data_IF_803426515962
#
_entry.id   IF_803426515962
#
_cell.length_a   1.000
_cell.length_b   1.000
_cell.length_c   1.000
_cell.angle_alpha   90.00
_cell.angle_beta   90.00
_cell.angle_gamma   90.00
#
_symmetry.space_group_name_H-M   'P 1'
#
loop_
_entity.id
_entity.type
_entity.pdbx_description
1 polymer ?
#
# COMPACT_ATOMS: atom_id res chain seq x y z
N UNK A 1 25.15 -4.08 6.23
CA UNK A 1 25.72 -6.06 6.57
C UNK A 1 24.62 -6.05 6.58
N UNK A 2 24.14 -7.24 5.81
CA UNK A 2 22.69 -8.12 6.20
C UNK A 2 22.90 -9.49 7.21
N UNK A 3 22.36 -9.63 8.28
CA UNK A 3 22.34 -10.49 8.93
C UNK A 3 21.27 -11.07 9.60
N UNK A 4 21.15 -12.92 9.73
CA UNK A 4 19.98 -13.57 10.93
C UNK A 4 20.28 -13.73 12.11
N UNK A 5 21.76 -13.62 13.03
CA UNK A 5 21.95 -13.07 14.03
C UNK A 5 21.51 -11.83 14.31
N UNK A 6 20.66 -11.83 15.63
CA UNK A 6 19.87 -11.05 16.40
C UNK A 6 20.92 -10.17 17.42
N UNK A 7 21.50 -10.90 17.65
CA UNK A 7 22.91 -10.05 19.00
C UNK A 7 24.23 -10.56 18.41
N UNK A 8 25.16 -9.26 18.31
CA UNK A 8 26.70 -9.68 18.80
C UNK A 8 27.38 -9.73 17.35
N UNK A 9 27.33 -9.30 16.60
CA UNK A 9 27.96 -9.42 14.65
C UNK A 9 29.10 -8.07 15.46
N UNK A 10 30.04 -9.03 15.56
CA UNK A 10 31.75 -8.15 15.54
C UNK A 10 31.87 -7.16 14.51
N UNK A 11 31.71 -5.61 14.90
CA UNK A 11 32.29 -4.57 13.67
C UNK A 11 33.20 -5.28 12.65
N UNK A 12 32.90 -5.23 11.19
CA UNK A 12 34.07 -5.87 10.52
C UNK A 12 33.57 -4.69 9.38
N UNK A 13 34.64 -3.84 8.98
CA UNK A 13 34.33 -2.99 8.14
C UNK A 13 34.12 -3.85 6.73
N UNK A 14 35.11 -4.66 6.27
CA UNK A 14 35.07 -4.94 4.70
C UNK A 14 33.20 -5.61 4.99
N UNK A 15 32.79 -6.33 5.98
CA UNK A 15 30.98 -6.91 5.88
C UNK A 15 30.16 -5.95 5.85
N UNK A 16 30.83 -4.22 5.45
CA UNK A 16 29.58 -3.71 5.05
C UNK A 16 29.63 -3.07 3.36
N UNK A 17 28.60 -2.89 3.15
CA UNK A 17 28.09 -2.47 1.43
C UNK A 17 28.03 -1.03 1.63
N UNK A 18 28.91 -0.19 1.15
CA UNK A 18 28.08 1.04 0.67
C UNK A 18 27.25 1.52 0.09
N UNK A 19 26.12 2.60 1.29
CA UNK A 19 25.28 2.66 0.33
C UNK A 19 25.47 3.94 -0.94
N UNK A 20 25.90 5.36 -0.05
CA UNK A 20 25.99 6.43 -0.44
C UNK A 20 27.26 7.18 0.37
N UNK A 21 27.74 8.88 0.04
CA UNK A 21 28.35 9.20 0.16
C UNK A 21 27.42 10.19 0.37
N UNK A 22 27.08 10.87 1.94
CA UNK A 22 25.81 11.56 2.09
C UNK A 22 26.57 13.16 2.53
N UNK A 23 26.21 13.93 1.76
CA UNK A 23 26.50 15.43 1.43
C UNK A 23 25.89 16.04 2.17
N UNK A 24 25.34 17.86 2.60
CA UNK A 24 25.09 18.38 3.12
C UNK A 24 23.98 19.82 1.92
N UNK A 25 22.97 19.52 1.63
CA UNK A 25 22.24 20.95 0.79
C UNK A 25 22.85 22.29 1.56
N UNK A 26 23.04 22.22 2.71
CA UNK A 26 23.13 23.53 3.42
C UNK A 26 24.59 23.33 4.44
N UNK A 27 25.50 24.00 4.61
CA UNK A 27 26.69 23.74 5.37
C UNK A 27 26.33 24.80 6.82
N UNK A 28 26.91 24.71 7.92
CA UNK A 28 26.51 26.13 8.92
C UNK A 28 27.93 27.13 8.85
N UNK A 29 27.95 27.87 9.06
CA UNK A 29 28.64 28.91 9.22
C UNK A 29 28.94 29.64 10.04
N UNK A 30 29.96 30.63 10.31
CA UNK A 30 30.45 30.80 11.59
C UNK A 30 29.29 32.24 12.24
N UNK A 31 28.81 32.55 10.85
CA UNK A 31 27.64 33.43 11.12
C UNK A 31 26.28 32.94 11.50
N UNK A 32 25.99 32.03 11.46
CA UNK A 32 24.83 31.05 11.76
C UNK A 32 24.58 30.57 13.23
N UNK A 33 26.52 30.24 14.02
CA UNK A 33 26.31 29.98 14.94
C UNK A 33 26.25 31.44 16.15
N UNK A 34 26.49 32.38 15.50
CA UNK A 34 26.44 34.00 15.79
C UNK A 34 24.94 34.22 16.44
N UNK A 35 23.99 33.84 15.29
CA UNK A 35 22.49 33.84 15.09
C UNK A 35 21.79 32.77 15.33
N UNK A 36 22.58 31.53 16.24
CA UNK A 36 21.84 30.51 16.64
C UNK A 36 21.17 29.45 15.34
N UNK A 37 21.45 30.26 14.63
CA UNK A 37 20.28 29.24 13.44
C UNK A 37 21.00 27.95 13.15
N UNK A 38 19.64 27.20 13.61
CA UNK A 38 20.14 25.83 12.82
C UNK A 38 19.92 25.14 11.41
N UNK A 39 21.05 25.02 10.86
CA UNK A 39 20.71 24.26 9.76
C UNK A 39 20.43 22.99 9.25
N UNK A 40 19.45 22.29 9.23
CA UNK A 40 19.86 20.79 9.43
C UNK A 40 18.71 20.30 7.82
N UNK A 41 20.27 19.17 7.55
CA UNK A 41 19.96 18.49 6.52
C UNK A 41 19.19 17.04 6.62
N UNK A 42 18.75 16.91 5.67
CA UNK A 42 17.22 15.66 5.76
C UNK A 42 18.00 14.53 4.49
N UNK A 43 18.36 13.47 4.58
CA UNK A 43 18.69 12.96 3.58
C UNK A 43 18.36 11.66 3.61
N UNK A 44 17.52 11.02 2.57
CA UNK A 44 16.88 9.94 2.41
C UNK A 44 17.70 9.30 0.99
N UNK A 45 17.79 7.82 1.50
CA UNK A 45 18.20 7.00 0.78
C UNK A 45 17.59 5.51 0.85
N UNK A 46 17.51 4.56 -0.44
CA UNK A 46 16.65 3.59 -0.17
C UNK A 46 18.20 2.49 -0.24
N UNK A 47 17.69 1.35 0.61
CA UNK A 47 18.13 0.19 0.79
C UNK A 47 18.04 -0.78 0.72
N UNK A 48 18.45 -1.84 -0.68
CA UNK A 48 18.06 -3.17 -0.24
C UNK A 48 17.62 -3.63 -2.02
N UNK A 49 17.41 -5.27 -2.09
CA UNK A 49 16.08 -5.74 -1.41
C UNK A 49 17.18 -6.31 -0.13
N UNK A 50 16.69 -6.47 0.79
CA UNK A 50 16.83 -7.17 1.80
C UNK A 50 16.44 -8.29 2.24
N UNK A 51 16.64 -9.65 2.45
CA UNK A 51 16.47 -10.78 2.30
C UNK A 51 16.94 -11.37 3.40
N UNK A 52 17.92 -11.32 4.43
CA UNK A 52 18.14 -11.44 5.58
C UNK A 52 17.15 -10.87 6.67
N UNK A 53 17.12 -11.68 8.08
CA UNK A 53 16.19 -11.36 8.97
C UNK A 53 16.56 -9.62 9.17
N UNK A 54 18.09 -9.42 9.72
CA UNK A 54 18.10 -7.97 9.55
C UNK A 54 19.08 -7.23 9.22
N UNK A 55 19.48 -5.99 9.57
CA UNK A 55 20.43 -5.49 8.81
C UNK A 55 21.30 -4.35 9.91
N UNK A 56 22.29 -3.94 9.90
CA UNK A 56 23.21 -2.78 10.55
C UNK A 56 23.32 -2.28 9.58
N UNK A 57 23.49 -0.92 10.22
CA UNK A 57 23.84 0.56 9.83
C UNK A 57 24.79 1.06 10.04
N UNK A 58 26.09 1.77 9.43
CA UNK A 58 27.22 2.01 9.70
C UNK A 58 27.39 3.49 9.25
N UNK A 59 27.98 4.36 9.96
CA UNK A 59 28.14 5.50 9.19
C UNK A 59 29.80 5.81 9.11
N UNK A 60 30.44 6.08 7.91
CA UNK A 60 32.21 6.01 8.03
C UNK A 60 32.31 7.67 7.67
N UNK A 61 32.69 8.59 8.71
CA UNK A 61 33.69 9.49 8.46
C UNK A 61 35.09 9.80 7.66
N UNK A 62 35.39 10.48 7.51
CA UNK A 62 36.93 10.86 6.94
C UNK A 62 36.99 12.09 7.28
N UNK A 63 36.83 12.68 8.20
CA UNK A 63 37.64 13.97 9.07
C UNK A 63 36.64 15.09 8.74
N UNK A 64 35.03 15.03 8.18
CA UNK A 64 34.36 16.27 8.03
C UNK A 64 33.67 16.51 9.74
N UNK A 65 33.23 17.73 9.75
CA UNK A 65 32.43 18.45 10.94
C UNK A 65 31.05 18.47 11.14
N UNK A 66 30.89 17.19 11.75
CA UNK A 66 29.68 16.80 11.29
C UNK A 66 28.94 16.29 12.55
N UNK A 67 27.57 16.50 12.70
CA UNK A 67 26.53 16.25 13.95
C UNK A 67 25.33 15.41 13.54
N UNK A 68 25.47 13.86 13.75
CA UNK A 68 24.04 13.12 13.24
C UNK A 68 22.98 13.61 14.49
N UNK A 69 22.00 14.06 14.03
CA UNK A 69 20.97 14.00 15.00
C UNK A 69 19.91 13.48 15.03
N UNK A 70 19.31 12.53 13.91
CA UNK A 70 18.22 11.71 14.17
C UNK A 70 18.35 10.46 12.49
N UNK A 71 18.67 9.48 12.80
CA UNK A 71 18.44 8.51 11.57
C UNK A 71 16.91 7.82 12.09
N UNK A 72 15.98 7.17 10.77
CA UNK A 72 14.59 6.86 10.83
C UNK A 72 15.21 5.98 9.37
N UNK A 73 14.71 4.97 10.30
CA UNK A 73 14.27 3.77 9.09
C UNK A 73 13.13 3.09 9.27
N UNK A 74 12.70 2.81 7.64
CA UNK A 74 11.35 2.74 7.81
C UNK A 74 11.36 1.92 6.06
N UNK A 75 9.74 1.44 5.42
CA UNK A 75 9.74 0.53 4.77
C UNK A 75 8.06 0.99 4.36
N UNK A 76 7.89 1.52 3.13
CA UNK A 76 6.78 1.38 2.44
C UNK A 76 5.18 0.52 2.60
N UNK A 77 4.56 0.43 2.92
CA UNK A 77 3.61 -0.05 2.30
C UNK A 77 2.07 0.20 1.90
N UNK A 78 1.64 -0.73 1.47
CA UNK A 78 0.02 0.09 1.03
C UNK A 78 -0.61 -1.08 2.31
N UNK A 79 -1.19 0.15 3.16
CA UNK A 79 -2.10 -0.59 4.15
C UNK A 79 -3.39 -0.96 3.90
N UNK A 80 -4.06 -1.87 5.16
CA UNK A 80 -5.09 -2.80 4.50
C UNK A 80 -6.26 -1.52 4.32
N UNK A 81 -7.24 -1.96 3.34
CA UNK A 81 -8.26 -0.72 2.74
C UNK A 81 -9.48 -1.36 2.45
N UNK A 82 -10.76 -0.91 2.57
CA UNK A 82 -12.13 -1.68 2.06
C UNK A 82 -12.60 -0.52 1.25
N UNK A 83 -13.22 -1.48 -0.08
CA UNK A 83 -12.92 -0.44 -1.79
C UNK A 83 -14.33 -1.37 -1.86
N UNK A 84 -15.48 -0.69 -2.97
CA UNK A 84 -16.41 -1.79 -3.53
C UNK A 84 -16.85 -3.39 -3.31
N UNK A 85 -17.28 -2.99 -1.71
CA UNK A 85 -17.25 -4.39 -1.13
C UNK A 85 -16.57 -5.09 -0.90
N UNK A 86 -15.00 -4.74 -1.62
CA UNK A 86 -14.03 -5.83 -0.92
C UNK A 86 -12.67 -5.29 -0.17
N UNK A 87 -12.34 -6.27 1.00
CA UNK A 87 -10.87 -6.04 1.63
C UNK A 87 -10.03 -6.26 0.85
N UNK A 88 -9.22 -5.07 0.62
CA UNK A 88 -7.63 -5.38 0.42
C UNK A 88 -6.43 -5.52 1.44
N UNK A 89 -5.63 -6.78 1.72
CA UNK A 89 -4.77 -6.46 2.91
C UNK A 89 -3.39 -5.99 2.72
N UNK A 90 -2.72 -5.70 3.83
CA UNK A 90 -1.74 -5.05 3.66
C UNK A 90 -0.75 -5.47 3.16
N UNK A 91 0.09 -4.68 1.80
CA UNK A 91 1.19 -5.40 0.92
C UNK A 91 2.14 -4.54 0.72
N UNK A 92 3.21 -5.13 0.68
CA UNK A 92 4.71 -4.43 0.70
C UNK A 92 4.77 -4.46 -0.88
N UNK A 93 4.99 -2.83 -1.03
CA UNK A 93 5.56 -2.73 -2.94
C UNK A 93 6.94 -3.60 -3.08
N UNK A 94 6.86 -3.71 -4.59
CA UNK A 94 8.64 -4.35 -5.23
C UNK A 94 9.47 -3.08 -4.86
N UNK A 95 10.41 -3.51 -5.29
CA UNK A 95 11.92 -2.67 -4.60
C UNK A 95 12.14 -1.63 -5.68
N UNK A 96 11.47 -2.25 -7.17
CA UNK A 96 11.43 -1.51 -8.50
C UNK A 96 10.55 -0.25 -8.44
N UNK A 97 11.32 0.68 -8.71
CA UNK A 97 10.55 2.00 -8.74
C UNK A 97 9.11 2.17 -9.66
N UNK A 98 9.32 1.32 -10.46
CA UNK A 98 8.27 1.39 -11.73
C UNK A 98 7.32 0.65 -11.37
N UNK A 99 7.43 -0.41 -10.97
CA UNK A 99 6.68 -1.89 -10.81
C UNK A 99 5.09 -1.61 -10.36
N UNK A 100 3.94 -1.91 -10.17
CA UNK A 100 3.04 -2.00 -9.12
C UNK A 100 2.55 -3.38 -9.40
N UNK A 101 2.54 -3.57 -7.65
CA UNK A 101 1.84 -5.01 -7.22
C UNK A 101 0.47 -4.85 -7.58
N UNK A 102 -0.35 -5.94 -8.53
CA UNK A 102 -1.42 -5.72 -8.28
C UNK A 102 -2.01 -7.31 -7.55
N UNK A 103 -3.30 -6.49 -6.73
CA UNK A 103 -3.52 -7.03 -5.30
C UNK A 103 -5.62 -7.34 -5.43
N UNK A 104 -5.25 -8.69 -5.21
CA UNK A 104 -6.64 -9.12 -5.57
C UNK A 104 -7.14 -8.67 -4.19
N UNK A 105 -8.93 -8.32 -4.59
CA UNK A 105 -9.59 -8.44 -3.26
C UNK A 105 -10.18 -9.13 -3.02
N UNK A 106 -10.94 -9.42 -1.52
CA UNK A 106 -11.70 -10.61 -1.51
C UNK A 106 -13.09 -10.14 -1.00
N UNK A 107 -14.20 -10.53 -1.10
CA UNK A 107 -15.51 -9.93 -1.23
C UNK A 107 -15.77 -10.03 0.38
N UNK A 108 -16.51 -8.79 0.89
CA UNK A 108 -16.94 -8.88 2.44
C UNK A 108 -17.94 -9.89 2.64
N UNK A 109 -18.39 -11.03 3.93
CA UNK A 109 -19.05 -11.06 4.22
C UNK A 109 -20.49 -10.71 3.53
N UNK A 110 -21.07 -12.14 3.31
CA UNK A 110 -22.73 -11.89 1.99
C UNK A 110 -22.48 -10.36 1.27
N UNK A 111 -21.39 -10.31 0.45
CA UNK A 111 -21.12 -10.20 -0.76
C UNK A 111 -20.81 -11.27 -1.67
N UNK A 112 -20.83 -11.07 -3.18
CA UNK A 112 -20.76 -12.61 -4.43
C UNK A 112 -19.81 -11.15 -5.14
N UNK A 113 -18.80 -11.68 -5.82
CA UNK A 113 -18.11 -11.00 -6.77
C UNK A 113 -19.09 -11.05 -7.94
N UNK A 114 -18.60 -9.62 -8.57
CA UNK A 114 -19.92 -9.89 -10.13
C UNK A 114 -18.90 -9.14 -10.73
N UNK A 115 -17.57 -8.36 -10.74
CA UNK A 115 -16.10 -7.99 -11.30
C UNK A 115 -15.11 -8.80 -10.47
N UNK A 116 -13.77 -8.77 -10.72
CA UNK A 116 -12.84 -9.17 -10.02
C UNK A 116 -12.18 -8.17 -9.60
N UNK A 117 -12.22 -8.07 -7.96
CA UNK A 117 -12.01 -7.17 -7.63
C UNK A 117 -10.02 -6.62 -7.36
N UNK A 118 -9.67 -5.60 -7.61
CA UNK A 118 -8.65 -5.38 -8.14
C UNK A 118 -8.18 -4.20 -7.41
N UNK A 119 -6.64 -4.00 -6.71
CA UNK A 119 -5.79 -2.78 -6.99
C UNK A 119 -4.68 -2.86 -7.06
N UNK A 120 -3.84 -1.90 -7.26
CA UNK A 120 -2.20 -1.77 -7.47
C UNK A 120 -1.73 -0.96 -6.48
N UNK A 121 -0.67 -1.69 -5.72
CA UNK A 121 0.04 -1.30 -4.88
C UNK A 121 1.42 -0.53 -5.25
N UNK A 122 1.48 0.65 -5.67
CA UNK A 122 2.63 1.61 -5.82
C UNK A 122 3.88 1.32 -5.13
N UNK A 123 4.80 1.76 -5.83
CA UNK A 123 6.26 2.26 -4.99
C UNK A 123 6.03 2.89 -3.63
N UNK A 124 5.29 3.73 -3.55
CA UNK A 124 5.09 4.85 -2.79
C UNK A 124 4.66 4.06 -1.18
N UNK A 125 4.06 3.16 -1.15
CA UNK A 125 2.49 2.71 -0.33
C UNK A 125 1.56 3.17 -0.70
N UNK A 126 1.34 3.81 -1.71
CA UNK A 126 -0.30 4.03 -2.19
C UNK A 126 -0.86 3.01 -2.97
N UNK A 127 -2.21 3.09 -2.77
CA UNK A 127 -3.29 2.11 -3.48
C UNK A 127 -3.48 2.96 -4.67
N UNK A 128 -3.81 2.41 -6.06
CA UNK A 128 -3.94 3.21 -7.13
C UNK A 128 -5.23 2.24 -7.28
N UNK A 129 -5.25 2.80 -9.19
CA UNK A 129 -6.20 2.17 -10.09
C UNK A 129 -7.45 1.10 -9.17
N UNK A 130 -8.46 1.28 -8.46
CA UNK A 130 -9.31 0.12 -7.91
C UNK A 130 -10.19 -0.12 -9.47
N UNK A 131 -10.21 -1.58 -9.86
CA UNK A 131 -11.18 -2.62 -10.38
C UNK A 131 -11.95 -3.29 -10.40
N UNK A 132 -13.01 -3.89 -10.79
CA UNK A 132 -14.12 -4.66 -10.16
C UNK A 132 -14.83 -4.18 -8.85
N UNK A 133 -15.63 -5.17 -8.82
CA UNK A 133 -16.85 -4.60 -7.17
C UNK A 133 -17.17 -6.20 -7.08
N UNK A 134 -17.64 -6.14 -5.32
CA UNK A 134 -18.37 -7.51 -5.09
C UNK A 134 -19.59 -6.52 -4.73
N UNK A 135 -20.65 -7.50 -4.85
CA UNK A 135 -22.13 -6.87 -4.44
C UNK A 135 -22.60 -7.41 -3.25
N UNK A 136 -23.82 -6.63 -2.90
CA UNK A 136 -24.53 -7.79 -1.41
C UNK A 136 -24.98 -9.03 -2.04
N UNK A 137 -24.90 -9.85 -2.01
CA UNK A 137 -25.94 -11.39 -2.07
C UNK A 137 -27.25 -11.05 -2.09
N UNK A 138 -27.91 -12.40 -2.07
CA UNK A 138 -29.52 -12.26 -2.57
C UNK A 138 -29.99 -12.06 -0.88
N UNK A 139 -30.89 -11.09 -0.63
CA UNK A 139 -31.75 -10.78 0.44
C UNK A 139 -31.21 -9.92 1.73
N UNK A 140 -29.46 -9.46 1.31
CA UNK A 140 -28.70 -8.38 1.74
C UNK A 140 -28.66 -7.09 1.02
N UNK A 141 -28.91 -5.95 1.84
CA UNK A 141 -28.59 -4.34 1.29
C UNK A 141 -27.28 -4.02 1.71
N UNK A 142 -26.74 -3.27 1.06
CA UNK A 142 -25.16 -2.24 1.63
C UNK A 142 -25.70 -1.50 1.69
N UNK A 143 -25.51 -1.27 3.35
CA UNK A 143 -25.09 0.00 4.23
C UNK A 143 -24.23 0.33 4.85
N UNK A 144 -23.43 1.46 4.61
CA UNK A 144 -22.52 1.90 4.90
C UNK A 144 -21.19 0.43 4.94
N UNK A 145 -21.33 0.40 3.64
CA UNK A 145 -20.29 -0.45 3.59
C UNK A 145 -20.01 -1.90 3.71
N UNK A 146 -21.68 -2.38 4.32
CA UNK A 146 -21.74 -3.58 5.16
C UNK A 146 -23.01 -4.39 4.19
N UNK A 147 -22.82 -5.63 4.10
CA UNK A 147 -24.59 -5.93 3.60
C UNK A 147 -24.95 -6.85 5.01
N UNK A 148 -26.08 -6.48 5.26
CA UNK A 148 -26.93 -6.57 5.82
C UNK A 148 -28.34 -7.12 5.63
N UNK A 149 -28.97 -8.69 6.57
CA UNK A 149 -30.06 -8.84 6.04
C UNK A 149 -30.69 -7.90 5.47
N UNK A 150 -31.68 -8.04 4.45
CA UNK A 150 -33.31 -7.34 4.20
C UNK A 150 -34.53 -7.19 5.93
N UNK A 151 -34.16 -6.85 6.62
CA UNK A 151 -34.97 -6.52 7.55
C UNK A 151 -36.37 -6.11 6.57
N UNK A 152 -37.05 -7.05 5.99
CA UNK A 152 -38.47 -7.32 5.58
C UNK A 152 -39.39 -6.88 6.77
N UNK A 153 -39.34 -5.04 6.82
CA UNK A 153 -40.09 -4.56 7.83
C UNK A 153 -42.13 -5.08 7.71
N UNK A 154 -42.40 -5.87 8.58
CA UNK A 154 -43.49 -6.64 8.65
C UNK A 154 -44.08 -5.45 9.07
N UNK A 155 -44.68 -4.70 7.98
CA UNK A 155 -45.61 -3.96 7.77
C UNK A 155 -45.92 -3.74 6.41
N UNK A 156 -47.20 -4.00 5.84
CA UNK A 156 -47.84 -3.75 4.41
C UNK A 156 -47.60 -2.46 3.90
N UNK A 157 -46.25 -1.97 3.37
CA UNK A 157 -45.97 -0.87 2.14
C UNK A 157 -44.59 -1.65 1.70
N UNK A 158 -45.20 -1.65 0.27
CA UNK A 158 -43.82 -1.88 -0.37
C UNK A 158 -43.66 -0.56 -0.51
N UNK A 159 -42.48 -0.42 -0.08
CA UNK A 159 -41.69 1.16 -1.09
C UNK A 159 -41.60 0.58 -2.57
N UNK A 160 -42.49 1.52 -3.13
CA UNK A 160 -42.22 1.85 -4.38
C UNK A 160 -41.62 2.51 -4.43
N UNK A 161 -39.99 2.52 -5.13
CA UNK A 161 -38.49 2.78 -5.07
C UNK A 161 -37.68 2.56 -4.48
N UNK A 162 -36.84 1.47 -4.62
CA UNK A 162 -35.66 0.84 -4.93
C UNK A 162 -35.13 0.18 -6.11
N UNK A 163 -35.38 0.79 -7.24
CA UNK A 163 -34.59 0.20 -7.88
C UNK A 163 -33.92 1.16 -8.65
N UNK A 164 -32.65 0.59 -7.78
CA UNK A 164 -31.28 0.63 -8.34
C UNK A 164 -31.13 -0.53 -9.63
N UNK A 165 -31.78 0.19 -10.63
CA UNK A 165 -31.28 -0.35 -11.66
C UNK A 165 -30.10 -0.54 -11.95
N UNK A 166 -29.14 -1.64 -12.39
CA UNK A 166 -28.30 -2.08 -13.42
C UNK A 166 -28.87 -3.02 -13.65
N UNK A 167 -29.44 -2.29 -15.36
CA UNK A 167 -29.61 -3.04 -16.60
C UNK A 167 -27.83 -3.12 -17.54
N UNK A 168 -27.55 -4.37 -17.05
CA UNK A 168 -26.93 -4.82 -17.74
C UNK A 168 -26.77 -5.47 -18.82
N UNK A 169 -27.15 -5.12 -20.05
CA UNK A 169 -27.51 -6.03 -21.41
C UNK A 169 -26.72 -7.19 -21.42
N UNK A 170 -27.56 -8.18 -21.22
CA UNK A 170 -26.77 -9.26 -21.57
C UNK A 170 -27.22 -9.81 -23.13
N UNK A 171 -26.19 -9.32 -24.34
CA UNK A 171 -26.55 -9.60 -25.48
C UNK A 171 -25.56 -11.02 -25.83
N UNK A 172 -25.88 -12.26 -25.31
CA UNK A 172 -25.56 -13.62 -25.66
C UNK A 172 -26.26 -13.19 -27.09
N UNK A 173 -25.56 -14.26 -28.30
CA UNK A 173 -26.05 -14.70 -29.31
C UNK A 173 -27.10 -15.18 -30.01
N UNK A 174 -27.71 -14.89 -30.92
CA UNK A 174 -29.07 -15.49 -31.40
C UNK A 174 -28.78 -16.71 -31.98
N UNK A 175 -28.72 -17.96 -31.10
CA UNK A 175 -28.72 -19.41 -32.25
C UNK A 175 -29.70 -19.57 -33.13
N UNK A 176 -29.99 -19.47 -34.23
CA UNK A 176 -30.41 -19.65 -35.50
C UNK A 176 -30.59 -21.09 -35.72
N UNK A 177 -31.95 -21.88 -35.66
CA UNK A 177 -31.91 -22.99 -36.47
C UNK A 177 -33.93 -23.26 -35.65
N UNK A 178 -34.42 -24.16 -37.31
CA UNK A 178 -34.11 -24.41 -38.50
C UNK A 178 -35.61 -24.34 -39.44
N UNK A 179 -34.90 -24.53 -40.84
CA UNK A 179 -36.36 -24.98 -41.36
C UNK A 179 -36.56 -24.06 -42.88
N UNK A 180 -35.77 -24.87 -44.11
CA UNK A 180 -36.62 -25.77 -44.82
C UNK A 180 -35.71 -25.84 -46.02
#
# INVERSE_FOLDING_TARGET
METDEPHGAKFKPGQYTKIDTIAADESFTQMDLGDRILKLNTEVREVGPISRKGFYLAFQDIGACIALVSVRVYYKKCPFTFRNLATFPDTIPRVDSSSLVEVRGACIPNAEERDTPKLYCGADGDWLVPLGKCVCSMGHEELDGTCLRRHRLLSGLIPVDAASASVDGDQGPAVDAPGL
#
